data_IF_284381943081
#
_entry.id   IF_284381943081
#
_cell.length_a   1.000
_cell.length_b   1.000
_cell.length_c   1.000
_cell.angle_alpha   90.00
_cell.angle_beta   90.00
_cell.angle_gamma   90.00
#
_symmetry.space_group_name_H-M   'P 1'
#
loop_
_entity.id
_entity.type
_entity.pdbx_description
1 polymer ?
#
# COMPACT_ATOMS: atom_id res chain seq x y z
N UNK A 1 5.14 -4.13 14.24
CA UNK A 1 5.78 -5.57 14.01
C UNK A 1 6.02 -6.90 14.86
N UNK A 2 6.75 -7.89 15.09
CA UNK A 2 6.59 -8.45 16.21
C UNK A 2 6.90 -8.40 17.57
N UNK A 3 7.77 -6.98 17.54
CA UNK A 3 7.92 -6.32 19.04
C UNK A 3 7.25 -5.46 19.35
N UNK A 4 5.97 -5.15 18.99
CA UNK A 4 4.93 -4.01 18.77
C UNK A 4 4.75 -2.80 18.86
N UNK A 5 5.81 -2.76 17.59
CA UNK A 5 6.18 -0.97 17.38
C UNK A 5 5.57 -0.88 16.10
N UNK A 6 5.06 0.37 15.87
CA UNK A 6 3.82 1.13 15.11
C UNK A 6 4.85 1.41 13.92
N UNK A 7 4.51 0.98 12.80
CA UNK A 7 4.56 1.78 11.06
C UNK A 7 4.22 2.14 10.61
N UNK A 8 4.54 3.47 9.81
CA UNK A 8 3.54 4.71 9.03
C UNK A 8 4.30 4.94 8.10
N UNK A 9 3.47 5.10 7.44
CA UNK A 9 3.60 6.21 5.92
C UNK A 9 3.37 7.62 6.23
N UNK A 10 4.34 8.53 5.70
CA UNK A 10 4.14 10.02 5.64
C UNK A 10 4.23 10.42 4.46
N UNK A 11 3.51 10.27 3.36
CA UNK A 11 3.47 10.91 2.32
C UNK A 11 3.42 12.31 1.10
N UNK A 12 3.23 13.08 2.63
CA UNK A 12 3.05 14.68 1.88
C UNK A 12 1.96 14.88 1.87
N UNK A 13 0.61 13.91 1.19
CA UNK A 13 -0.59 14.04 0.44
C UNK A 13 -1.51 15.59 1.15
N UNK A 14 -1.53 15.70 1.91
CA UNK A 14 -1.96 16.78 2.75
C UNK A 14 -1.53 17.78 2.96
N UNK A 15 -0.63 18.13 2.67
CA UNK A 15 0.50 19.29 1.98
C UNK A 15 0.52 19.80 0.68
N UNK A 16 0.16 18.92 -0.43
CA UNK A 16 0.00 18.99 -1.67
C UNK A 16 -1.41 19.99 -2.50
N UNK A 17 -2.37 19.93 -1.77
CA UNK A 17 -3.01 20.94 -2.00
C UNK A 17 -4.54 21.29 -0.71
N UNK A 18 -5.31 21.40 -0.89
CA UNK A 18 -6.85 21.90 0.24
C UNK A 18 -7.89 21.26 0.10
N UNK A 19 -7.35 19.75 -0.57
CA UNK A 19 -8.49 18.89 -0.25
C UNK A 19 -8.26 17.78 0.59
N UNK A 20 -7.37 17.44 0.55
CA UNK A 20 -6.61 16.43 2.09
C UNK A 20 -6.68 17.41 3.49
N UNK A 21 -5.84 18.48 3.06
CA UNK A 21 -5.23 19.01 4.04
C UNK A 21 -5.21 20.85 3.74
N UNK A 22 -4.24 21.41 3.86
CA UNK A 22 -4.07 22.53 3.68
C UNK A 22 -2.62 22.60 2.95
N UNK A 23 -2.39 23.36 1.94
CA UNK A 23 -1.24 23.41 0.46
C UNK A 23 -0.07 24.40 1.56
N UNK A 24 1.15 23.46 1.78
CA UNK A 24 1.85 24.16 2.59
C UNK A 24 3.98 23.56 2.30
N UNK A 25 4.73 23.84 2.50
CA UNK A 25 5.83 23.01 2.50
C UNK A 25 5.58 21.93 3.80
N UNK A 26 6.32 20.91 3.18
CA UNK A 26 6.15 19.79 4.01
C UNK A 26 7.38 19.71 5.12
N UNK A 27 6.27 19.21 6.57
CA UNK A 27 7.51 19.59 7.79
C UNK A 27 9.27 18.39 7.75
N UNK A 28 8.53 17.42 7.16
CA UNK A 28 9.12 16.02 7.25
C UNK A 28 9.50 15.96 5.90
N UNK A 29 10.38 15.39 5.69
CA UNK A 29 10.60 14.38 4.33
C UNK A 29 9.81 12.88 4.38
N UNK A 30 9.03 12.76 2.74
CA UNK A 30 8.05 11.48 2.36
C UNK A 30 8.93 10.56 3.26
N UNK A 31 8.23 9.69 4.06
CA UNK A 31 8.85 8.39 4.66
C UNK A 31 8.54 7.56 4.88
N UNK A 32 8.93 6.04 5.40
CA UNK A 32 8.65 5.06 6.59
C UNK A 32 8.84 5.61 7.91
N UNK A 33 8.03 5.55 8.95
CA UNK A 33 8.54 5.39 10.49
C UNK A 33 8.25 4.52 11.29
N UNK A 34 8.36 4.18 12.12
CA UNK A 34 8.53 3.28 13.09
C UNK A 34 8.39 4.15 14.76
N UNK A 35 7.59 3.68 15.05
CA UNK A 35 7.79 3.84 16.52
C UNK A 35 7.99 3.08 17.64
N UNK A 36 9.03 3.11 18.58
CA UNK A 36 9.22 2.43 19.97
C UNK A 36 8.03 2.08 20.72
N UNK A 37 7.36 1.52 20.71
CA UNK A 37 6.58 1.43 21.69
C UNK A 37 6.31 1.31 23.18
N UNK A 38 7.81 1.72 23.62
CA UNK A 38 8.24 1.54 24.77
C UNK A 38 8.96 2.70 25.25
N UNK A 39 9.85 3.72 24.43
CA UNK A 39 9.83 4.98 24.55
C UNK A 39 9.44 6.15 24.13
N UNK A 40 8.41 5.50 23.17
CA UNK A 40 7.53 6.81 22.47
C UNK A 40 8.63 6.98 21.35
N UNK A 41 10.09 6.65 20.94
CA UNK A 41 10.78 7.47 20.31
C UNK A 41 10.59 7.08 18.65
N UNK A 42 10.56 8.29 17.62
CA UNK A 42 10.33 8.08 16.29
C UNK A 42 11.30 7.74 15.31
N UNK A 43 11.41 6.74 14.98
CA UNK A 43 12.37 6.61 14.05
C UNK A 43 12.46 6.90 12.27
N UNK A 44 12.84 7.26 11.56
CA UNK A 44 12.74 7.32 10.24
C UNK A 44 13.90 6.07 9.89
N UNK A 45 12.92 5.46 9.04
CA UNK A 45 13.23 3.97 8.92
C UNK A 45 13.78 3.57 7.37
N UNK A 46 13.32 4.49 6.30
CA UNK A 46 13.52 4.24 4.89
C UNK A 46 12.61 5.87 4.69
N UNK A 47 13.60 6.49 3.47
CA UNK A 47 13.36 7.69 2.49
C UNK A 47 14.06 7.38 0.84
N UNK A 48 14.34 6.62 0.87
CA UNK A 48 14.80 6.18 -0.65
C UNK A 48 13.70 6.85 -1.83
N UNK A 49 13.37 8.12 -1.98
CA UNK A 49 13.29 8.88 -2.91
C UNK A 49 11.50 8.27 -3.55
N UNK A 50 10.67 7.58 -2.94
CA UNK A 50 9.32 7.16 -3.65
C UNK A 50 8.04 8.13 -2.88
N UNK A 51 7.47 7.75 -3.19
CA UNK A 51 6.10 8.17 -2.39
C UNK A 51 5.34 7.13 -1.77
N UNK A 52 5.78 7.30 -0.49
CA UNK A 52 5.10 5.37 0.20
C UNK A 52 3.49 5.74 0.98
N UNK A 53 2.93 4.76 0.38
CA UNK A 53 1.13 4.98 0.47
C UNK A 53 1.00 3.73 1.55
N UNK A 54 -0.05 2.77 1.11
CA UNK A 54 0.12 1.85 2.32
C UNK A 54 0.83 0.63 2.25
N UNK A 55 0.59 0.20 3.66
CA UNK A 55 2.06 -0.40 3.96
C UNK A 55 1.67 -2.03 5.14
N UNK A 56 2.24 -3.09 4.76
CA UNK A 56 1.94 -4.18 5.19
C UNK A 56 3.30 -4.77 5.64
N UNK A 57 3.53 -5.85 6.49
CA UNK A 57 4.04 -6.82 6.77
C UNK A 57 3.68 -8.39 6.43
N UNK A 58 4.72 -9.52 5.85
CA UNK A 58 4.21 -10.40 5.38
C UNK A 58 4.11 -11.24 6.63
N UNK A 59 3.03 -12.45 6.85
CA UNK A 59 2.67 -12.77 8.19
C UNK A 59 3.81 -13.46 9.39
N UNK A 60 4.98 -13.63 8.67
CA UNK A 60 5.94 -13.93 9.49
C UNK A 60 6.85 -12.61 9.78
N UNK A 61 6.39 -11.23 9.60
CA UNK A 61 7.35 -10.05 9.88
C UNK A 61 8.78 -9.58 9.42
N UNK A 62 9.29 -10.72 8.61
CA UNK A 62 10.03 -10.95 8.00
C UNK A 62 10.37 -9.58 6.40
N UNK A 63 9.52 -9.60 6.17
CA UNK A 63 9.24 -8.95 5.23
C UNK A 63 8.49 -7.25 5.57
N UNK A 64 8.37 -6.27 4.75
CA UNK A 64 7.68 -5.34 4.65
C UNK A 64 7.24 -4.62 2.97
N UNK A 65 5.88 -4.91 2.76
CA UNK A 65 5.72 -4.46 1.48
C UNK A 65 5.45 -3.00 1.22
N UNK A 66 5.30 -2.29 0.75
CA UNK A 66 5.19 -0.86 0.45
C UNK A 66 4.78 -0.27 -0.77
N UNK A 67 3.03 0.15 -0.64
CA UNK A 67 2.79 0.62 -1.73
C UNK A 67 3.38 2.13 -2.09
N UNK A 68 3.76 2.11 -3.36
CA UNK A 68 4.23 3.43 -3.91
C UNK A 68 3.05 4.14 -4.98
N UNK A 69 2.38 5.00 -4.62
CA UNK A 69 1.49 5.18 -5.79
C UNK A 69 1.69 6.36 -7.01
N UNK A 70 3.06 6.56 -6.83
CA UNK A 70 4.22 7.97 -7.39
C UNK A 70 3.84 9.20 -7.16
N UNK A 71 4.67 10.19 -7.48
CA UNK A 71 4.18 11.27 -7.54
C UNK A 71 2.92 12.29 -8.17
N UNK A 72 2.25 12.19 -7.79
CA UNK A 72 0.77 13.24 -8.50
C UNK A 72 1.81 14.49 -8.49
N UNK A 73 1.37 15.37 -9.40
CA UNK A 73 1.08 15.14 -10.69
C UNK A 73 1.94 14.37 -11.45
N UNK A 74 2.68 13.63 -11.40
CA UNK A 74 4.35 13.40 -12.40
C UNK A 74 3.59 11.79 -12.49
N UNK A 75 2.90 11.60 -13.90
CA UNK A 75 2.16 10.33 -14.44
C UNK A 75 3.36 9.53 -14.90
N UNK A 76 4.53 9.88 -14.64
CA UNK A 76 5.66 8.51 -15.30
C UNK A 76 6.04 8.34 -14.20
N UNK A 77 6.11 8.87 -12.47
CA UNK A 77 6.66 7.76 -11.85
C UNK A 77 6.45 6.45 -11.97
N UNK A 78 7.16 5.90 -11.48
CA UNK A 78 7.25 4.70 -10.87
C UNK A 78 5.92 4.34 -9.78
N UNK A 79 4.59 3.79 -10.19
CA UNK A 79 3.76 2.97 -8.96
C UNK A 79 3.75 1.47 -9.14
N UNK A 80 4.67 1.27 -8.40
CA UNK A 80 5.53 -0.44 -8.00
C UNK A 80 4.62 -0.58 -6.67
N UNK A 81 4.41 -1.95 -6.05
CA UNK A 81 4.51 -2.30 -4.71
C UNK A 81 6.20 -2.71 -4.56
N UNK A 82 6.67 -1.96 -3.10
CA UNK A 82 7.85 -2.43 -3.17
C UNK A 82 7.81 -3.82 -1.91
N UNK A 83 8.80 -4.32 -1.83
CA UNK A 83 9.63 -4.85 -0.77
C UNK A 83 10.45 -4.90 -0.50
N UNK A 84 10.67 -5.16 1.23
CA UNK A 84 12.24 -5.39 1.53
C UNK A 84 12.49 -6.08 2.56
N UNK A 85 13.36 -6.60 3.11
CA UNK A 85 14.00 -7.63 3.97
C UNK A 85 13.69 -6.67 5.46
N UNK A 86 12.79 -7.45 6.24
CA UNK A 86 13.55 -6.39 7.67
C UNK A 86 13.93 -7.34 8.56
N UNK A 87 15.12 -6.62 9.01
CA UNK A 87 16.37 -6.92 9.96
C UNK A 87 16.25 -6.55 10.88
N UNK A 88 17.06 -7.59 12.08
CA UNK A 88 16.62 -7.19 13.51
C UNK A 88 15.40 -6.96 14.04
N UNK A 89 14.09 -7.49 13.01
CA UNK A 89 12.90 -6.69 13.56
C UNK A 89 12.43 -5.20 13.01
N UNK A 90 13.55 -3.93 13.08
CA UNK A 90 13.14 -2.73 13.24
C UNK A 90 13.84 -2.21 11.90
N UNK A 91 14.58 -2.81 11.21
CA UNK A 91 15.73 -2.31 10.13
C UNK A 91 15.55 -2.85 8.93
N UNK A 92 15.15 -1.85 7.69
CA UNK A 92 15.09 -2.28 6.22
C UNK A 92 16.00 -2.32 5.38
N UNK A 93 16.26 -4.10 4.86
CA UNK A 93 16.99 -3.97 3.87
C UNK A 93 16.65 -3.21 2.38
N UNK A 94 17.67 -3.63 1.49
CA UNK A 94 17.30 -2.81 0.09
C UNK A 94 15.49 -2.64 0.07
N UNK A 95 15.22 -1.92 -0.46
CA UNK A 95 14.14 -1.83 -1.97
C UNK A 95 14.06 -3.14 -2.30
N UNK A 96 12.96 -3.36 -3.43
CA UNK A 96 13.21 -4.35 -4.32
C UNK A 96 11.43 -4.15 -4.89
N UNK A 97 11.71 -3.74 -6.59
CA UNK A 97 10.17 -4.09 -6.90
C UNK A 97 9.54 -5.60 -6.76
N UNK A 98 8.29 -5.35 -6.06
CA UNK A 98 7.72 -6.71 -5.63
C UNK A 98 6.55 -6.78 -6.89
N UNK A 99 5.56 -5.97 -7.00
CA UNK A 99 4.87 -5.74 -7.98
C UNK A 99 4.13 -4.50 -9.11
N UNK A 100 4.26 -4.48 -10.16
CA UNK A 100 3.87 -3.43 -11.32
C UNK A 100 2.78 -3.32 -11.34
N UNK A 101 2.21 -2.02 -11.22
CA UNK A 101 0.94 -1.61 -10.57
C UNK A 101 -0.11 -1.68 -12.96
N UNK A 102 0.97 -1.60 -13.46
CA UNK A 102 0.22 -1.94 -14.92
C UNK A 102 -0.31 -3.57 -14.82
N UNK A 103 -1.54 -3.12 -16.10
CA UNK A 103 -2.33 -4.19 -16.38
C UNK A 103 -2.50 -4.34 -17.92
N UNK A 104 -1.70 -4.95 -18.24
CA UNK A 104 -2.10 -5.72 -19.73
C UNK A 104 -3.47 -5.90 -19.85
N UNK A 105 -4.23 -5.26 -21.13
CA UNK A 105 -5.61 -5.45 -21.74
C UNK A 105 -5.56 -5.55 -23.20
N UNK A 106 -6.88 -6.51 -23.62
CA UNK A 106 -6.70 -6.10 -25.22
C UNK A 106 -6.64 -4.71 -25.78
N UNK A 107 -7.54 -3.87 -25.02
CA UNK A 107 -7.48 -2.37 -25.83
C UNK A 107 -6.28 -1.46 -25.25
N UNK A 108 -5.24 -2.26 -24.60
CA UNK A 108 -3.96 -1.41 -24.24
C UNK A 108 -3.50 -1.62 -22.39
N UNK A 109 -2.68 -0.86 -21.89
CA UNK A 109 -2.36 -1.21 -20.35
C UNK A 109 -3.30 -0.08 -20.15
N UNK A 110 -3.61 -0.99 -18.78
CA UNK A 110 -3.74 0.30 -17.96
C UNK A 110 -3.23 0.42 -17.03
N UNK A 111 -3.07 1.80 -16.58
CA UNK A 111 -2.14 2.42 -15.13
C UNK A 111 -2.26 2.76 -13.95
N UNK A 112 -2.65 2.46 -13.19
CA UNK A 112 -2.86 3.12 -11.68
C UNK A 112 -2.08 2.81 -10.42
N UNK A 113 -2.88 2.85 -9.40
CA UNK A 113 -1.86 3.16 -8.21
C UNK A 113 -2.40 1.93 -6.96
N UNK A 114 -1.60 1.62 -6.24
CA UNK A 114 -1.78 0.97 -4.92
C UNK A 114 -1.86 2.02 -3.76
N UNK A 115 -3.21 1.68 -3.04
CA UNK A 115 -2.99 2.73 -2.00
C UNK A 115 -3.16 1.62 -0.65
N UNK A 116 -4.08 1.44 -0.06
CA UNK A 116 -4.05 0.37 1.13
C UNK A 116 -3.54 -0.91 0.55
N UNK A 117 -3.04 -1.83 1.42
CA UNK A 117 -2.05 -2.97 1.14
C UNK A 117 -2.83 -3.94 2.16
N UNK A 118 -2.96 -5.05 1.98
CA UNK A 118 -2.49 -6.23 3.27
C UNK A 118 -2.36 -7.50 3.08
N UNK A 119 -1.89 -8.44 4.01
CA UNK A 119 -1.34 -9.45 3.53
C UNK A 119 -2.34 -10.62 4.05
N UNK A 120 -2.89 -11.71 3.47
CA UNK A 120 -3.40 -12.58 3.66
C UNK A 120 -2.52 -13.76 4.88
N UNK A 121 -2.94 -14.89 5.10
CA UNK A 121 -2.42 -15.69 6.04
C UNK A 121 -1.55 -16.72 4.73
N UNK A 122 -1.59 -16.88 3.40
CA UNK A 122 -0.95 -17.48 3.18
C UNK A 122 0.05 -16.58 2.29
N UNK A 123 0.09 -15.07 2.62
CA UNK A 123 1.44 -13.92 2.28
C UNK A 123 0.68 -13.28 0.60
N UNK A 124 -0.42 -13.75 0.68
CA UNK A 124 -0.57 -13.13 -1.18
C UNK A 124 -0.89 -11.79 -0.38
N UNK A 125 -0.65 -10.72 -1.16
CA UNK A 125 -0.51 -9.35 -1.13
C UNK A 125 -1.99 -8.94 -1.55
N UNK A 126 -2.96 -8.06 -1.29
CA UNK A 126 -4.26 -7.83 -1.25
C UNK A 126 -3.97 -5.96 -1.12
N UNK A 127 -3.73 -5.51 -2.74
CA UNK A 127 -4.11 -4.57 -2.68
C UNK A 127 -5.26 -3.73 -3.34
N UNK A 128 -5.74 -2.21 -2.78
CA UNK A 128 -6.46 -1.42 -2.98
C UNK A 128 -6.35 0.01 -3.92
N UNK A 129 -6.43 -0.83 -5.43
CA UNK A 129 -6.09 -0.18 -6.47
C UNK A 129 -6.79 0.98 -7.20
N UNK A 130 -6.92 1.74 -8.07
CA UNK A 130 -7.11 2.69 -8.40
C UNK A 130 -6.82 3.58 -9.56
N UNK A 131 -7.60 4.65 -10.11
CA UNK A 131 -7.19 6.12 -10.54
C UNK A 131 -6.56 5.45 -12.22
N UNK A 132 -7.25 4.08 -12.76
CA UNK A 132 -7.61 3.62 -14.04
C UNK A 132 -8.44 3.72 -14.64
N UNK A 133 -9.74 3.65 -13.70
CA UNK A 133 -11.04 3.55 -14.51
C UNK A 133 -11.07 2.03 -14.75
N UNK A 134 -12.62 2.24 -15.27
CA UNK A 134 -13.16 0.58 -15.60
C UNK A 134 -12.46 -0.53 -16.29
N UNK A 135 -12.55 -1.67 -15.44
CA UNK A 135 -11.29 -2.69 -15.65
C UNK A 135 -10.31 -3.06 -15.23
N UNK A 136 -10.04 -1.90 -14.34
CA UNK A 136 -8.33 -1.88 -13.42
C UNK A 136 -9.13 -1.12 -11.33
N UNK A 137 -9.78 -0.18 -11.58
CA UNK A 137 -10.36 0.23 -10.33
C UNK A 137 -10.74 -1.43 -9.48
N UNK A 138 -10.25 -1.67 -8.34
CA UNK A 138 -10.75 -2.33 -7.54
C UNK A 138 -9.00 -2.91 -6.67
N UNK A 139 -9.75 -4.61 -6.04
CA UNK A 139 -8.85 -5.02 -5.38
C UNK A 139 -7.68 -6.05 -6.02
N UNK A 140 -6.71 -5.57 -6.15
CA UNK A 140 -5.42 -6.77 -6.98
C UNK A 140 -5.04 -7.78 -6.19
N UNK A 141 -4.69 -9.48 -6.62
CA UNK A 141 -4.57 -9.98 -5.62
C UNK A 141 -2.86 -10.57 -6.17
N UNK A 142 -1.98 -10.67 -5.17
CA UNK A 142 -0.70 -10.94 -5.89
C UNK A 142 -0.46 -12.27 -5.07
N UNK A 143 0.75 -12.90 -5.51
CA UNK A 143 0.89 -14.47 -4.86
C UNK A 143 2.96 -13.41 -4.20
N UNK A 144 3.30 -14.43 -3.32
CA UNK A 144 4.36 -13.85 -2.52
C UNK A 144 5.44 -13.66 -3.58
N UNK A 145 5.10 -14.22 -4.58
CA UNK A 145 6.35 -13.80 -5.70
C UNK A 145 5.63 -12.55 -6.47
N UNK A 146 5.26 -11.80 -5.91
CA UNK A 146 4.79 -10.50 -7.08
C UNK A 146 3.50 -10.66 -8.21
N UNK A 147 3.62 -12.18 -8.59
CA UNK A 147 2.45 -12.82 -9.71
C UNK A 147 0.98 -11.75 -9.33
N UNK A 148 0.36 -11.14 -10.23
CA UNK A 148 -0.80 -11.24 -10.43
C UNK A 148 -1.86 -12.66 -10.55
N UNK A 149 -2.83 -13.01 -9.11
CA UNK A 149 -3.60 -13.89 -9.71
C UNK A 149 -5.34 -13.21 -9.63
N UNK A 150 -5.46 -12.34 -8.88
CA UNK A 150 -7.06 -12.04 -8.81
C UNK A 150 -7.15 -10.27 -9.41
N UNK A 151 -8.24 -10.01 -9.28
CA UNK A 151 -9.09 -8.51 -9.49
C UNK A 151 -10.46 -8.98 -9.08
N UNK A 152 -10.68 -8.06 -7.82
CA UNK A 152 -11.95 -7.60 -7.57
C UNK A 152 -12.65 -6.41 -8.24
N UNK A 153 -13.19 -6.30 -9.26
CA UNK A 153 -13.48 -4.96 -10.00
C UNK A 153 -14.52 -3.98 -9.13
N UNK A 154 -14.20 -2.96 -8.72
CA UNK A 154 -14.98 -2.24 -7.81
C UNK A 154 -15.87 -0.93 -9.02
N UNK A 155 -16.74 -0.26 -8.99
CA UNK A 155 -17.26 0.49 -9.72
C UNK A 155 -17.19 1.79 -9.08
N UNK A 156 -16.14 2.13 -8.34
CA UNK A 156 -15.18 3.38 -7.57
C UNK A 156 -14.08 2.57 -7.16
N UNK A 157 -12.92 4.06 -6.74
CA UNK A 157 -12.07 3.83 -5.98
C UNK A 157 -11.67 3.52 -4.63
N UNK A 158 -11.22 2.23 -4.52
CA UNK A 158 -11.03 1.45 -3.44
C UNK A 158 -10.18 1.93 -2.64
N UNK A 159 -9.66 2.62 -1.19
CA UNK A 159 -8.83 2.91 -0.77
C UNK A 159 -8.21 2.35 0.40
N UNK A 160 -8.61 1.63 0.82
CA UNK A 160 -8.41 0.75 1.86
C UNK A 160 -9.14 -0.68 1.78
N UNK A 161 -8.29 -1.57 2.59
CA UNK A 161 -8.95 -3.22 2.79
C UNK A 161 -8.35 -3.58 4.28
N UNK A 162 -9.53 -4.20 4.54
CA UNK A 162 -9.09 -5.29 5.96
C UNK A 162 -9.74 -6.44 5.59
N UNK A 163 -9.20 -8.09 6.39
CA UNK A 163 -9.93 -9.29 6.52
C UNK A 163 -10.74 -8.88 7.98
N UNK A 164 -12.05 -9.46 7.88
CA UNK A 164 -12.71 -9.30 8.95
C UNK A 164 -13.74 -10.72 9.58
N UNK A 165 -14.33 -10.36 10.36
CA UNK A 165 -15.53 -11.54 10.41
C UNK A 165 -15.05 -12.76 11.64
N UNK A 166 -16.00 -13.36 12.25
CA UNK A 166 -15.63 -14.43 12.80
C UNK A 166 -14.71 -15.59 12.34
N UNK A 167 -14.70 -15.75 11.39
CA UNK A 167 -13.78 -16.80 10.55
C UNK A 167 -12.68 -16.09 10.02
N UNK A 168 -12.85 -14.50 9.64
CA UNK A 168 -11.42 -13.70 8.95
C UNK A 168 -11.31 -13.69 7.64
N UNK A 169 -12.84 -14.40 7.12
CA UNK A 169 -12.33 -14.61 5.57
C UNK A 169 -13.51 -13.57 4.95
N UNK A 170 -13.60 -12.76 5.73
CA UNK A 170 -14.61 -11.45 4.80
C UNK A 170 -13.38 -10.22 4.56
N UNK A 171 -13.56 -9.91 3.48
CA UNK A 171 -12.66 -8.37 3.29
C UNK A 171 -13.80 -7.42 3.13
N UNK A 172 -13.46 -6.54 3.89
CA UNK A 172 -13.79 -5.48 3.71
C UNK A 172 -13.40 -4.45 3.22
N UNK A 173 -13.55 -3.29 2.61
CA UNK A 173 -12.94 -2.76 1.29
C UNK A 173 -14.08 -1.24 1.46
N UNK A 174 -12.77 -0.50 1.78
CA UNK A 174 -13.41 1.32 1.66
C UNK A 174 -12.73 2.07 0.52
N UNK A 175 -14.33 2.51 0.46
CA UNK A 175 -13.83 3.03 -1.23
C UNK A 175 -14.35 4.19 -1.14
N UNK A 176 -14.53 4.84 -2.17
CA UNK A 176 -14.81 6.68 -2.33
C UNK A 176 -15.60 7.15 -1.73
N UNK A 177 -16.82 6.58 -1.55
CA UNK A 177 -18.17 6.90 -0.58
C UNK A 177 -18.97 5.71 -0.21
N UNK A 178 -18.62 4.54 -0.36
CA UNK A 178 -18.98 3.48 0.38
C UNK A 178 -18.53 2.50 1.07
N UNK A 179 -18.42 0.90 1.42
CA UNK A 179 -18.27 0.50 2.34
C UNK A 179 -18.29 -0.94 1.70
N UNK A 180 -17.64 -2.06 1.11
CA UNK A 180 -18.08 -2.88 0.30
C UNK A 180 -17.59 -4.49 1.26
N UNK A 181 -18.25 -5.57 1.29
CA UNK A 181 -17.22 -6.01 1.35
C UNK A 181 -17.95 -7.99 0.56
N UNK A 182 -17.15 -8.37 1.02
CA UNK A 182 -17.15 -9.99 -0.07
C UNK A 182 -16.55 -10.94 0.79
N UNK A 183 -16.86 -12.01 1.00
CA UNK A 183 -16.41 -13.62 1.60
C UNK A 183 -15.11 -13.90 0.41
N UNK A 184 -14.21 -14.38 0.66
CA UNK A 184 -13.08 -14.56 0.09
C UNK A 184 -12.26 -16.41 0.83
#
# INVERSE_FOLDING_TARGET
>A
DAGGGIWFTDPGYGSMNNYEGHKGPLELKEAVYRVDPKSGHIDKVNDEGFKPNGLCFSPDYSRLYIADTGSAPDSTAPKDIWVCDVKDGTKLGALRSFAKMNLPTAAGELSGGADGIRADTDGNIWAACGWAGPGYDGIHVFTPDGRRIGLILLPEIPANLCFGGAKRNRLFIAASQSLYSVYV
#
